data_IF_505194705557
#
_entry.id   IF_505194705557
#
_cell.length_a   1.000
_cell.length_b   1.000
_cell.length_c   1.000
_cell.angle_alpha   90.00
_cell.angle_beta   90.00
_cell.angle_gamma   90.00
#
_symmetry.space_group_name_H-M   'P 1'
#
loop_
_entity.id
_entity.type
_entity.pdbx_description
1 polymer ?
#
# COMPACT_ATOMS: atom_id res chain seq x y z
N UNK A 1 -9.08 21.74 -47.85
CA UNK A 1 -7.71 21.55 -47.55
C UNK A 1 -8.08 22.12 -45.31
N UNK A 2 -7.94 21.01 -44.51
CA UNK A 2 -8.19 21.01 -43.02
C UNK A 2 -6.56 20.84 -42.44
N UNK A 3 -5.89 21.70 -42.08
CA UNK A 3 -4.99 21.45 -41.24
C UNK A 3 -5.06 20.60 -40.11
N UNK A 4 -5.00 19.15 -39.88
CA UNK A 4 -4.95 18.20 -38.97
C UNK A 4 -3.60 18.64 -37.85
N UNK A 5 -4.39 19.86 -36.48
CA UNK A 5 -3.65 19.67 -35.55
C UNK A 5 -3.21 18.82 -35.12
N UNK A 6 -1.72 18.79 -34.94
CA UNK A 6 -1.45 17.49 -34.18
C UNK A 6 -1.02 18.14 -32.77
N UNK A 7 -1.46 16.28 -32.35
CA UNK A 7 -2.14 16.25 -31.02
C UNK A 7 -0.71 15.78 -30.20
N UNK A 8 -0.49 17.21 -29.22
CA UNK A 8 0.80 17.33 -28.25
C UNK A 8 1.12 15.82 -27.65
N UNK A 9 2.04 15.10 -28.30
CA UNK A 9 2.70 13.69 -27.67
C UNK A 9 2.89 13.91 -26.27
N UNK A 10 1.84 13.45 -25.36
CA UNK A 10 2.27 13.37 -23.94
C UNK A 10 3.47 12.84 -23.81
N UNK A 11 4.47 13.49 -23.26
CA UNK A 11 5.73 12.37 -22.94
C UNK A 11 5.55 11.48 -22.36
N UNK A 12 5.27 9.94 -23.21
CA UNK A 12 5.39 8.72 -22.51
C UNK A 12 5.11 8.30 -20.94
N UNK A 13 4.48 8.52 -20.16
CA UNK A 13 4.04 8.02 -18.72
C UNK A 13 4.86 7.26 -18.64
N UNK A 14 5.94 6.88 -18.01
CA UNK A 14 6.45 5.74 -17.41
C UNK A 14 5.01 5.30 -16.25
N UNK A 15 4.87 3.24 -16.75
CA UNK A 15 3.98 3.09 -15.63
C UNK A 15 4.52 3.30 -14.20
N UNK A 16 4.17 3.31 -13.22
CA UNK A 16 4.66 3.10 -11.82
C UNK A 16 4.32 2.08 -11.31
N UNK A 17 5.40 1.26 -11.31
CA UNK A 17 4.74 -0.42 -11.17
C UNK A 17 5.19 -0.83 -9.41
N UNK A 18 4.12 -1.30 -8.61
CA UNK A 18 4.07 -1.97 -7.62
C UNK A 18 4.06 -3.19 -7.23
N UNK A 19 4.85 -4.30 -6.74
CA UNK A 19 5.21 -5.31 -6.30
C UNK A 19 3.95 -5.81 -5.26
N UNK A 20 2.99 -7.14 -5.30
CA UNK A 20 2.85 -7.93 -4.36
C UNK A 20 3.59 -8.68 -4.36
N UNK A 21 4.25 -9.22 -3.35
CA UNK A 21 5.07 -9.88 -2.34
C UNK A 21 4.40 -11.32 -1.78
N UNK A 22 4.08 -12.24 -2.21
CA UNK A 22 3.40 -13.30 -1.32
C UNK A 22 4.27 -14.48 -1.62
N UNK A 23 3.61 -15.72 -0.88
CA UNK A 23 4.36 -16.99 -0.70
C UNK A 23 6.07 -16.89 -0.61
N UNK A 24 6.38 -17.79 -1.57
CA UNK A 24 7.99 -17.67 -1.69
C UNK A 24 8.72 -16.35 -1.51
N UNK A 25 8.42 -15.09 -2.05
CA UNK A 25 8.74 -14.09 -2.41
C UNK A 25 8.78 -13.03 -1.72
N UNK A 26 7.75 -13.12 -0.66
CA UNK A 26 7.44 -12.83 0.78
C UNK A 26 8.08 -13.42 1.44
N UNK A 27 8.72 -14.46 1.61
CA UNK A 27 9.48 -15.39 2.62
C UNK A 27 10.97 -15.14 2.10
N UNK A 28 11.41 -14.80 1.29
CA UNK A 28 12.65 -14.48 0.75
C UNK A 28 12.93 -13.04 1.22
N UNK A 29 12.00 -12.58 0.84
CA UNK A 29 12.08 -11.20 1.56
C UNK A 29 12.53 -10.63 2.86
N UNK A 30 11.66 -11.30 3.69
CA UNK A 30 11.90 -11.39 5.19
C UNK A 30 12.77 -12.45 5.81
N UNK A 31 12.94 -12.86 4.99
CA UNK A 31 14.79 -13.72 5.31
C UNK A 31 16.05 -12.64 4.80
N UNK A 32 15.24 -11.22 4.04
CA UNK A 32 16.83 -10.20 3.45
C UNK A 32 17.11 -10.61 2.49
N UNK A 33 16.54 -11.39 1.93
CA UNK A 33 17.50 -12.29 -0.20
C UNK A 33 17.49 -11.02 -0.61
N UNK A 34 18.51 -10.21 -0.96
CA UNK A 34 18.70 -8.97 -1.34
C UNK A 34 18.69 -9.47 -3.03
N UNK A 35 19.30 -10.51 -3.48
CA UNK A 35 19.99 -11.01 -4.95
C UNK A 35 18.84 -11.35 -5.35
N UNK A 36 17.58 -12.13 -4.96
CA UNK A 36 16.40 -12.54 -5.20
C UNK A 36 15.49 -11.03 -5.58
N UNK A 37 15.32 -10.09 -4.63
CA UNK A 37 14.36 -9.09 -4.85
C UNK A 37 15.38 -7.80 -5.35
N UNK A 38 16.36 -7.51 -5.58
CA UNK A 38 16.95 -6.83 -6.37
C UNK A 38 16.65 -7.85 -7.89
N UNK A 39 17.29 -8.87 -8.36
CA UNK A 39 16.85 -9.25 -9.80
C UNK A 39 15.49 -9.16 -9.68
N UNK A 40 13.81 -9.37 -8.78
CA UNK A 40 13.01 -8.99 -9.67
C UNK A 40 12.64 -7.61 -9.53
N UNK A 41 13.42 -6.35 -9.09
CA UNK A 41 13.07 -4.75 -9.06
C UNK A 41 13.89 -4.82 -10.76
N UNK A 42 15.09 -5.37 -10.82
CA UNK A 42 15.89 -4.87 -12.05
C UNK A 42 14.93 -5.24 -13.22
N UNK A 43 14.44 -6.45 -13.15
CA UNK A 43 13.71 -7.55 -14.55
C UNK A 43 11.99 -6.48 -14.44
N UNK A 44 11.37 -5.71 -13.14
CA UNK A 44 10.15 -5.54 -13.57
C UNK A 44 10.20 -4.28 -13.63
N UNK A 45 11.33 -3.34 -12.72
CA UNK A 45 11.25 -2.08 -12.41
C UNK A 45 9.66 -1.46 -11.26
N UNK A 46 9.73 -1.98 -10.47
CA UNK A 46 8.79 -2.01 -9.45
C UNK A 46 9.31 -0.91 -8.51
N UNK A 47 8.76 0.38 -8.10
CA UNK A 47 9.18 1.31 -7.39
C UNK A 47 8.58 1.08 -5.99
N UNK A 48 7.80 0.23 -5.41
CA UNK A 48 6.65 0.08 -4.20
C UNK A 48 6.95 -1.81 -4.35
N UNK A 49 6.94 -2.13 -3.05
CA UNK A 49 6.55 -3.61 -2.85
C UNK A 49 6.04 -3.90 -1.62
N UNK A 50 4.97 -4.75 -1.58
CA UNK A 50 3.71 -4.79 -0.73
C UNK A 50 4.26 -6.54 -0.04
N UNK A 51 4.24 -5.99 1.51
CA UNK A 51 4.51 -7.75 2.17
C UNK A 51 3.61 -7.70 2.61
N UNK A 52 2.64 -9.24 2.90
CA UNK A 52 1.39 -9.27 3.36
C UNK A 52 1.48 -10.97 4.05
N UNK A 53 3.05 -11.14 5.05
CA UNK A 53 3.41 -12.42 5.52
C UNK A 53 2.35 -13.15 6.41
N UNK A 54 1.36 -13.70 6.03
CA UNK A 54 0.07 -14.44 6.49
C UNK A 54 0.05 -15.87 6.05
N UNK A 55 -0.77 -16.67 6.70
CA UNK A 55 -0.74 -17.42 6.13
C UNK A 55 -2.17 -17.51 5.06
N UNK A 56 -2.85 -16.39 4.66
CA UNK A 56 -3.54 -16.54 3.68
C UNK A 56 -2.76 -16.03 2.51
N UNK A 57 -1.70 -15.40 1.81
CA UNK A 57 -0.89 -15.27 1.40
C UNK A 57 0.48 -16.13 1.31
N UNK A 58 0.46 -17.53 1.90
CA UNK A 58 1.13 -18.71 1.84
C UNK A 58 2.62 -18.31 2.50
N UNK A 59 2.65 -17.29 3.41
CA UNK A 59 3.69 -16.95 3.81
C UNK A 59 3.47 -16.87 5.21
N UNK A 60 3.89 -18.04 6.16
CA UNK A 60 3.52 -18.15 7.45
C UNK A 60 4.56 -18.98 8.15
N UNK A 61 5.82 -19.05 7.21
CA UNK A 61 6.95 -19.61 7.96
C UNK A 61 8.20 -18.35 8.15
N UNK A 62 7.99 -17.64 9.06
CA UNK A 62 9.18 -16.35 9.63
C UNK A 62 8.96 -15.80 11.02
N UNK A 63 10.11 -15.94 11.81
CA UNK A 63 9.99 -15.22 12.86
C UNK A 63 10.27 -13.69 13.03
N UNK A 64 9.88 -13.33 14.00
CA UNK A 64 9.21 -11.61 13.92
C UNK A 64 10.88 -10.94 14.13
N UNK A 65 11.47 -11.18 14.43
CA UNK A 65 13.08 -10.39 14.70
C UNK A 65 13.83 -11.04 13.58
N UNK A 66 13.73 -11.95 13.09
CA UNK A 66 14.38 -12.69 11.86
C UNK A 66 13.87 -11.49 10.37
N UNK A 67 12.54 -11.69 10.69
CA UNK A 67 12.10 -10.90 9.48
C UNK A 67 12.44 -9.21 9.46
N UNK A 68 12.57 -9.00 10.74
CA UNK A 68 12.92 -7.45 11.09
C UNK A 68 14.04 -7.03 10.54
N UNK A 69 15.30 -8.01 10.77
CA UNK A 69 16.85 -7.95 10.06
C UNK A 69 16.50 -8.07 8.85
N UNK A 70 15.92 -9.26 7.98
CA UNK A 70 15.64 -9.23 7.05
C UNK A 70 15.08 -7.95 6.13
N UNK A 71 14.21 -7.40 6.15
CA UNK A 71 13.21 -6.62 6.00
C UNK A 71 14.27 -4.97 6.16
N UNK A 72 15.41 -5.22 7.02
CA UNK A 72 16.26 -3.55 7.53
C UNK A 72 17.12 -4.44 6.52
N UNK A 73 17.81 -5.39 6.05
CA UNK A 73 18.63 -5.24 4.84
C UNK A 73 18.33 -5.08 3.88
N UNK A 74 17.26 -5.66 3.10
CA UNK A 74 16.82 -5.02 1.83
C UNK A 74 16.30 -3.78 1.63
N UNK A 75 15.80 -2.81 3.25
CA UNK A 75 15.78 -1.92 2.85
C UNK A 75 16.74 -0.64 2.49
N UNK A 76 17.59 -0.81 3.58
CA UNK A 76 19.20 -0.88 2.84
C UNK A 76 19.93 -0.52 1.86
N UNK A 77 20.07 -2.08 1.02
CA UNK A 77 20.18 -2.56 0.48
C UNK A 77 19.19 -1.56 -1.51
N UNK A 78 18.00 -1.41 -1.39
CA UNK A 78 16.77 -0.71 -2.03
C UNK A 78 16.67 0.03 -2.02
N UNK A 79 17.65 1.24 -1.59
CA UNK A 79 17.10 2.63 -1.35
C UNK A 79 15.72 3.28 -1.88
N UNK A 80 16.13 2.88 -3.22
CA UNK A 80 14.61 3.46 -4.00
C UNK A 80 13.71 2.50 -4.00
N UNK A 81 13.55 1.46 -3.83
CA UNK A 81 12.75 0.92 -3.07
C UNK A 81 11.33 1.04 -1.66
N UNK A 82 10.51 1.46 -1.80
CA UNK A 82 9.48 1.65 -1.06
C UNK A 82 8.82 0.28 -0.69
N UNK A 83 8.96 -0.19 0.60
CA UNK A 83 8.83 -1.55 0.81
C UNK A 83 7.28 -1.05 2.16
N UNK A 84 6.45 -2.12 1.68
CA UNK A 84 5.15 -1.66 2.85
C UNK A 84 4.78 -2.60 3.45
N UNK A 85 4.97 -3.03 4.57
CA UNK A 85 4.33 -3.46 5.76
C UNK A 85 2.90 -3.61 5.68
N UNK A 86 2.03 -5.26 5.08
CA UNK A 86 0.43 -4.96 5.61
C UNK A 86 0.27 -5.69 7.30
N UNK A 87 -0.28 -4.25 7.87
CA UNK A 87 -0.27 -4.88 9.33
C UNK A 87 -1.61 -4.90 9.70
N UNK A 88 -1.77 -6.89 10.55
CA UNK A 88 -2.82 -7.26 11.07
C UNK A 88 -2.14 -7.85 12.10
N UNK A 89 -3.30 -8.66 12.39
CA UNK A 89 -3.07 -9.64 14.04
C UNK A 89 -1.78 -10.51 13.94
N UNK A 90 -1.85 -11.55 12.64
CA UNK A 90 -0.17 -12.00 12.53
C UNK A 90 0.83 -11.17 12.52
N UNK A 91 0.70 -10.21 11.68
CA UNK A 91 2.59 -9.08 11.03
C UNK A 91 2.45 -8.35 12.66
N UNK A 92 1.55 -8.20 13.52
CA UNK A 92 1.68 -7.37 14.52
C UNK A 92 3.53 -6.90 15.45
N UNK A 93 3.57 -8.55 15.48
CA UNK A 93 4.87 -8.43 16.50
C UNK A 93 5.99 -8.14 15.58
N UNK A 94 6.12 -8.37 13.97
CA UNK A 94 6.86 -7.78 13.32
C UNK A 94 6.92 -6.52 12.73
N UNK A 95 5.45 -5.75 13.08
CA UNK A 95 5.57 -4.44 13.18
C UNK A 95 5.75 -3.91 14.40
N UNK A 96 5.60 -4.17 15.48
CA UNK A 96 6.82 -3.79 16.54
C UNK A 96 8.08 -3.73 17.00
N UNK A 97 8.12 -4.82 15.82
CA UNK A 97 10.04 -5.03 15.81
C UNK A 97 10.68 -4.16 15.02
N UNK A 98 10.01 -3.43 13.89
CA UNK A 98 10.51 -2.38 12.90
C UNK A 98 10.57 -0.91 13.96
N UNK A 99 9.11 -0.65 14.23
CA UNK A 99 8.38 0.61 14.43
C UNK A 99 8.48 1.09 16.17
N UNK A 100 8.90 0.22 17.00
CA UNK A 100 8.08 0.23 18.39
C UNK A 100 9.79 0.00 19.47
N UNK A 101 11.14 -0.65 18.42
CA UNK A 101 12.20 -0.92 18.77
C UNK A 101 13.40 0.40 18.91
N UNK A 102 14.02 0.29 19.79
CA UNK A 102 15.48 1.26 19.73
C UNK A 102 15.94 2.24 18.21
N UNK A 103 15.71 1.07 17.47
CA UNK A 103 16.43 1.16 16.62
C UNK A 103 15.53 2.10 15.42
N UNK A 104 15.66 2.93 14.51
CA UNK A 104 14.91 4.00 13.82
C UNK A 104 14.08 2.52 12.57
N UNK A 105 13.35 3.10 12.29
CA UNK A 105 12.82 2.50 11.15
C UNK A 105 13.46 2.44 9.85
N UNK A 106 13.88 1.99 8.87
CA UNK A 106 14.30 2.24 7.61
C UNK A 106 13.41 3.35 7.01
N UNK A 107 14.26 4.49 6.19
CA UNK A 107 13.52 5.56 6.06
C UNK A 107 12.84 5.01 4.35
N UNK A 108 13.03 4.05 3.98
CA UNK A 108 12.01 3.60 2.65
C UNK A 108 10.86 2.24 2.85
N UNK A 109 11.10 2.14 4.38
CA UNK A 109 9.65 1.19 4.98
C UNK A 109 8.53 2.08 5.13
N UNK A 110 7.35 1.51 4.88
CA UNK A 110 6.34 2.18 4.81
C UNK A 110 4.84 1.22 5.64
N UNK A 111 3.76 1.47 5.49
CA UNK A 111 2.60 0.60 6.10
C UNK A 111 1.38 0.48 5.69
N UNK A 112 0.58 -0.47 5.67
CA UNK A 112 -0.44 -0.71 5.28
C UNK A 112 -1.94 -0.99 6.28
N UNK A 113 -2.59 -0.70 6.85
CA UNK A 113 -3.45 -0.67 7.61
C UNK A 113 -4.38 -1.65 7.38
N UNK A 114 -4.65 -2.67 7.36
CA UNK A 114 -5.67 -3.26 6.90
C UNK A 114 -6.01 -4.78 8.41
N UNK A 115 -6.93 -4.24 9.25
CA UNK A 115 -7.15 -4.99 10.24
C UNK A 115 -8.11 -6.09 9.37
N UNK A 116 -8.49 -5.92 7.96
CA UNK A 116 -9.43 -7.58 7.50
C UNK A 116 -8.64 -8.43 7.02
N UNK A 117 -7.14 -8.26 6.62
CA UNK A 117 -6.64 -9.41 5.88
C UNK A 117 -7.09 -9.17 4.18
N UNK A 118 -7.60 -8.23 3.80
CA UNK A 118 -8.13 -8.32 2.32
C UNK A 118 -9.58 -8.84 2.44
N UNK A 119 -10.12 -9.16 3.52
CA UNK A 119 -11.39 -9.17 3.43
C UNK A 119 -12.51 -8.14 3.22
N UNK A 120 -12.08 -7.13 2.94
CA UNK A 120 -12.65 -5.77 2.62
C UNK A 120 -14.19 -5.57 3.70
N UNK A 121 -13.72 -5.31 4.82
CA UNK A 121 -14.16 -5.24 5.58
C UNK A 121 -14.13 -3.83 6.30
N UNK A 122 -14.59 -2.37 6.47
CA UNK A 122 -14.23 -1.45 7.17
C UNK A 122 -14.35 -1.20 8.29
N UNK A 123 -13.29 -0.98 9.10
CA UNK A 123 -13.63 -0.98 11.07
C UNK A 123 -14.54 0.01 11.30
N UNK A 124 -14.96 0.04 12.07
CA UNK A 124 -16.36 0.95 13.03
C UNK A 124 -15.36 2.45 13.51
N UNK A 125 -13.71 1.81 13.47
CA UNK A 125 -12.84 2.97 13.75
C UNK A 125 -11.36 2.27 13.47
N UNK A 126 -10.81 3.90 13.00
CA UNK A 126 -9.25 3.74 12.17
C UNK A 126 -7.82 4.05 14.10
N UNK A 127 -7.06 3.38 13.97
CA UNK A 127 -5.66 3.67 14.79
C UNK A 127 -5.14 3.93 13.97
N UNK A 128 -4.30 5.16 13.80
CA UNK A 128 -3.46 5.49 13.42
C UNK A 128 -1.51 4.54 13.80
N UNK A 129 -0.80 4.66 13.11
CA UNK A 129 0.07 4.02 13.30
C UNK A 129 0.86 5.20 14.45
N UNK A 130 1.89 5.03 14.91
CA UNK A 130 3.29 5.55 16.09
C UNK A 130 3.78 6.56 14.89
N UNK A 131 4.18 7.88 15.54
CA UNK A 131 4.63 8.82 15.15
C UNK A 131 5.51 8.86 13.95
N UNK A 132 6.63 7.60 14.43
CA UNK A 132 7.67 7.48 13.75
C UNK A 132 7.27 6.73 12.45
N UNK A 133 6.02 6.36 12.14
CA UNK A 133 5.31 5.74 10.45
C UNK A 133 4.94 7.27 9.93
N UNK A 134 6.01 7.26 9.03
CA UNK A 134 5.77 8.35 8.37
C UNK A 134 5.10 8.48 7.19
N UNK A 135 5.22 7.35 6.68
CA UNK A 135 4.10 6.61 5.33
C UNK A 135 3.09 5.51 5.83
N UNK A 136 1.60 5.56 5.28
CA UNK A 136 1.10 4.48 5.47
C UNK A 136 -0.20 4.86 5.18
N UNK A 137 -1.03 3.81 4.81
CA UNK A 137 -1.96 3.58 4.35
C UNK A 137 -3.66 3.02 4.83
N UNK A 138 -4.66 3.16 4.35
CA UNK A 138 -5.68 2.25 4.84
C UNK A 138 -6.22 1.81 3.90
N UNK A 139 -6.49 0.13 4.10
CA UNK A 139 -6.97 -0.99 3.39
C UNK A 139 -8.30 -0.99 4.54
N UNK A 140 -9.20 -1.58 3.58
CA UNK A 140 -10.50 -2.57 4.18
C UNK A 140 -11.43 -2.32 3.88
N UNK A 141 -12.68 -2.59 3.11
CA UNK A 141 -13.99 -1.75 2.98
C UNK A 141 -14.65 -0.54 2.25
N UNK A 142 -13.50 -0.46 1.49
CA UNK A 142 -13.48 0.98 0.52
C UNK A 142 -13.72 0.45 -0.69
N UNK A 143 -14.96 2.26 -0.93
CA UNK A 143 -15.66 1.83 -2.23
C UNK A 143 -16.16 3.20 -2.86
N UNK A 144 -17.44 3.34 -3.33
CA UNK A 144 -18.35 4.59 -3.77
C UNK A 144 -18.98 4.96 -2.48
N UNK A 145 -19.51 4.01 -1.65
CA UNK A 145 -20.51 4.42 -0.83
C UNK A 145 -20.17 4.64 0.82
N UNK A 146 -18.88 3.81 0.58
CA UNK A 146 -18.10 3.78 2.08
C UNK A 146 -16.99 4.77 2.51
N UNK A 147 -16.18 5.15 1.27
CA UNK A 147 -15.31 6.28 1.46
C UNK A 147 -14.98 6.89 2.16
N UNK A 148 -16.25 8.21 1.68
CA UNK A 148 -16.07 9.49 2.02
C UNK A 148 -16.52 9.35 3.97
N UNK A 149 -16.90 8.96 4.19
CA UNK A 149 -17.44 8.25 6.08
C UNK A 149 -16.26 7.66 6.37
N UNK A 150 -15.46 6.87 5.56
CA UNK A 150 -14.00 6.44 6.43
C UNK A 150 -12.90 7.22 6.06
N UNK A 151 -12.71 7.79 4.84
CA UNK A 151 -11.57 9.04 5.12
C UNK A 151 -11.68 10.44 6.45
N UNK A 152 -12.94 10.73 6.54
CA UNK A 152 -13.41 11.37 7.50
C UNK A 152 -12.99 10.30 8.81
N UNK A 153 -13.24 9.48 9.06
CA UNK A 153 -12.93 8.75 10.34
C UNK A 153 -11.22 8.27 10.38
N UNK A 154 -10.57 8.33 9.24
CA UNK A 154 -9.01 8.41 9.23
C UNK A 154 -8.19 9.78 9.39
N UNK A 155 -9.07 10.73 9.05
CA UNK A 155 -8.73 11.88 9.53
C UNK A 155 -8.97 12.16 10.74
N UNK A 156 -9.92 11.56 11.25
CA UNK A 156 -10.35 11.98 13.34
C UNK A 156 -9.09 10.99 13.81
N UNK A 157 -8.88 9.89 13.36
CA UNK A 157 -7.47 9.13 13.71
C UNK A 157 -6.24 9.34 13.87
N UNK A 158 -5.87 10.21 12.49
CA UNK A 158 -4.62 10.88 12.13
C UNK A 158 -4.01 11.52 13.02
N UNK A 159 -4.57 12.44 14.26
CA UNK A 159 -4.48 13.51 14.75
C UNK A 159 -2.61 14.82 14.60
N UNK A 160 -2.93 15.49 15.14
CA UNK A 160 -2.10 16.50 15.22
C UNK A 160 -0.30 15.66 14.41
N UNK A 161 0.00 14.73 14.86
CA UNK A 161 1.01 13.96 14.53
C UNK A 161 1.55 13.49 13.34
N UNK A 162 0.39 13.43 12.52
CA UNK A 162 0.41 12.74 11.10
C UNK A 162 0.26 14.03 10.22
N UNK A 163 0.20 15.22 10.25
CA UNK A 163 0.40 16.22 9.70
C UNK A 163 1.21 16.35 8.21
N UNK A 164 2.25 16.02 8.11
CA UNK A 164 3.25 15.77 7.98
C UNK A 164 3.69 14.91 6.59
N UNK A 165 2.20 13.07 7.18
CA UNK A 165 3.00 12.31 6.86
C UNK A 165 2.02 12.15 5.58
N UNK A 166 2.76 11.21 4.62
CA UNK A 166 2.13 10.85 3.47
C UNK A 166 1.01 10.30 3.62
N UNK A 167 0.13 10.33 3.36
CA UNK A 167 -1.58 9.35 3.54
C UNK A 167 -1.76 8.28 2.63
N UNK A 168 -2.30 7.24 2.50
CA UNK A 168 -2.76 7.03 1.34
C UNK A 168 -4.25 5.94 1.62
N UNK A 169 -5.09 5.59 0.76
CA UNK A 169 -6.00 4.53 0.88
C UNK A 169 -5.88 3.60 -0.49
N UNK A 170 -6.33 2.01 0.25
CA UNK A 170 -6.05 1.29 -0.88
C UNK A 170 -7.49 0.23 -0.74
N UNK A 171 -7.55 -0.23 -2.05
CA UNK A 171 -9.17 -0.29 -2.73
C UNK A 171 -9.17 -2.02 -3.29
N UNK A 172 -9.66 -2.92 -3.03
CA UNK A 172 -9.95 -3.91 -4.01
C UNK A 172 -11.09 -4.51 -3.98
N UNK A 173 -12.21 -5.32 -3.04
CA UNK A 173 -13.04 -6.14 -3.24
C UNK A 173 -14.23 -5.06 -3.60
N UNK A 174 -14.41 -3.67 -3.17
CA UNK A 174 -15.14 -3.10 -3.19
C UNK A 174 -15.73 -1.86 -4.66
N UNK A 175 -14.25 -2.45 -5.36
CA UNK A 175 -14.42 -1.89 -6.57
C UNK A 175 -14.05 -2.66 -7.80
N UNK A 176 -14.05 -4.21 -7.11
CA UNK A 176 -14.89 -5.19 -8.02
C UNK A 176 -16.17 -5.40 -8.69
N UNK A 177 -16.09 -5.77 -9.61
CA UNK A 177 -17.43 -6.49 -10.51
C UNK A 177 -17.70 -7.87 -10.88
N UNK A 178 -18.41 -7.93 -11.64
CA UNK A 178 -19.25 -9.52 -11.96
C UNK A 178 -19.00 -8.84 -13.36
N UNK A 179 -18.12 -9.29 -14.75
CA UNK A 179 -18.85 -9.24 -15.94
C UNK A 179 -19.93 -10.32 -16.54
N UNK A 180 -20.56 -10.20 -17.21
CA UNK A 180 -21.77 -11.09 -18.06
C UNK A 180 -21.61 -12.48 -18.33
N UNK A 181 -20.12 -13.06 -17.88
CA UNK A 181 -20.14 -14.16 -17.42
C UNK A 181 -19.61 -14.98 -16.20
N UNK A 182 -20.02 -13.96 -15.17
CA UNK A 182 -19.66 -14.25 -14.38
C UNK A 182 -18.27 -13.93 -13.67
N UNK A 183 -17.15 -13.83 -14.85
CA UNK A 183 -15.81 -13.27 -13.82
C UNK A 183 -15.72 -12.01 -13.39
N UNK A 184 -15.12 -12.39 -12.17
CA UNK A 184 -14.41 -11.51 -11.49
C UNK A 184 -13.61 -10.04 -12.69
N UNK A 185 -14.22 -8.89 -12.00
CA UNK A 185 -13.52 -8.02 -12.90
C UNK A 185 -13.41 -6.64 -11.96
N UNK A 186 -12.07 -6.15 -12.26
CA UNK A 186 -11.75 -4.43 -11.99
C UNK A 186 -12.72 -3.54 -12.46
N UNK A 187 -14.02 -3.20 -12.32
CA UNK A 187 -14.29 -2.21 -12.49
C UNK A 187 -14.11 -0.60 -12.18
N UNK A 188 -13.52 -0.14 -14.02
CA UNK A 188 -13.47 1.09 -13.60
C UNK A 188 -14.09 2.38 -13.68
N UNK A 189 -15.28 2.03 -13.53
CA UNK A 189 -16.78 2.80 -13.50
C UNK A 189 -16.82 3.19 -11.81
N UNK A 190 -16.68 2.34 -10.47
CA UNK A 190 -16.63 2.24 -9.83
C UNK A 190 -15.49 2.96 -8.69
N UNK A 191 -13.78 2.83 -9.51
CA UNK A 191 -12.99 3.60 -9.28
C UNK A 191 -13.27 4.97 -9.83
N UNK A 192 -13.84 5.42 -10.82
CA UNK A 192 -13.74 6.27 -11.19
C UNK A 192 -14.98 7.80 -10.29
N UNK A 193 -15.92 6.54 -9.99
CA UNK A 193 -17.08 7.31 -9.08
C UNK A 193 -16.38 7.73 -7.50
N UNK A 194 -15.14 6.55 -7.15
CA UNK A 194 -14.66 6.84 -5.80
C UNK A 194 -13.64 8.11 -6.07
N UNK A 195 -12.63 8.30 -7.25
CA UNK A 195 -12.13 9.33 -7.42
C UNK A 195 -12.59 10.52 -7.14
N UNK A 196 -13.79 10.76 -8.18
CA UNK A 196 -14.61 11.49 -8.23
C UNK A 196 -15.27 12.25 -6.79
N UNK A 197 -15.75 11.88 -6.17
CA UNK A 197 -16.29 11.43 -4.69
C UNK A 197 -14.99 12.06 -3.60
N UNK A 198 -13.87 11.69 -3.77
CA UNK A 198 -12.64 12.02 -2.96
C UNK A 198 -12.07 13.49 -3.99
N UNK A 199 -12.21 13.19 -4.76
CA UNK A 199 -12.05 14.90 -5.73
C UNK A 199 -12.82 16.26 -5.46
N UNK A 200 -13.96 15.75 -4.96
CA UNK A 200 -14.93 17.22 -4.59
C UNK A 200 -14.90 17.22 -3.23
N UNK A 201 -14.79 16.13 -2.58
CA UNK A 201 -14.44 15.98 -0.80
C UNK A 201 -13.55 17.04 -0.22
N UNK A 202 -12.68 17.27 -1.56
CA UNK A 202 -11.41 18.34 -0.84
C UNK A 202 -10.03 17.48 0.00
N UNK A 203 -10.37 16.61 0.33
CA UNK A 203 -9.54 15.76 1.00
C UNK A 203 -8.11 15.51 0.48
N UNK A 204 -8.36 15.68 -1.20
CA UNK A 204 -6.63 15.37 -1.71
C UNK A 204 -6.04 17.12 -1.45
N UNK A 205 -4.91 16.91 -1.13
CA UNK A 205 -3.93 17.93 -0.71
C UNK A 205 -3.67 18.35 -2.17
N UNK A 206 -4.00 20.02 -2.48
CA UNK A 206 -3.35 20.73 -3.52
C UNK A 206 -2.09 20.39 -3.85
N UNK A 207 -1.59 19.29 -4.40
CA UNK A 207 -0.10 19.34 -4.64
C UNK A 207 0.34 20.69 -5.44
N UNK A 208 1.33 21.45 -4.69
CA UNK A 208 1.82 22.24 -5.81
C UNK A 208 2.31 21.74 -6.82
N UNK A 209 1.99 21.27 -8.09
CA UNK A 209 2.51 20.73 -9.54
C UNK A 209 3.74 21.61 -9.75
#
# INVERSE_FOLDING_TARGET
MLARGEDPQLPGAKLRLAAHLCGQDCLRALAGDVGHISGLHALLGFGRAQLNPTKANLASDWQPEGAARGLRTLASALPSVEFILQVNDETQELFRSLFQSTEPPPPNLAVLLDASCGLGVAPGRWSAPPKVVRRFGFAGGLGPDTVLQQLQRMAEACEEDHRDASVWIDMESRIRSQSAAGADCFDLMLIRQVAELVLKSGWLLKSSL
#
